data_IF_701694191904
#
_entry.id   IF_701694191904
#
_cell.length_a   1.000
_cell.length_b   1.000
_cell.length_c   1.000
_cell.angle_alpha   90.00
_cell.angle_beta   90.00
_cell.angle_gamma   90.00
#
_symmetry.space_group_name_H-M   'P 1'
#
loop_
_entity.id
_entity.type
_entity.pdbx_description
1 polymer ?
#
# COMPACT_ATOMS: atom_id res chain seq x y z
N UNK A 1 -4.02 9.80 14.41
CA UNK A 1 -3.21 9.72 13.00
C UNK A 1 -3.80 8.02 12.28
N UNK A 2 -3.73 8.42 11.17
CA UNK A 2 -4.00 7.15 10.42
C UNK A 2 -3.43 6.76 9.14
N UNK A 3 -3.23 5.43 9.08
CA UNK A 3 -2.36 5.21 7.97
C UNK A 3 -3.08 4.76 6.45
N UNK A 4 -2.54 5.42 5.60
CA UNK A 4 -3.30 5.19 4.06
C UNK A 4 -2.31 4.49 2.91
N UNK A 5 -2.94 3.74 2.49
CA UNK A 5 -2.94 3.33 1.04
C UNK A 5 -2.81 3.77 -0.52
N UNK A 6 -2.21 3.71 -1.00
CA UNK A 6 -2.55 3.57 -2.72
C UNK A 6 -1.61 2.19 -3.20
N UNK A 7 -2.64 1.65 -4.04
CA UNK A 7 -2.36 0.16 -4.47
C UNK A 7 -2.48 -0.01 -5.97
N UNK A 8 -1.88 -0.39 -6.73
CA UNK A 8 -1.72 -0.75 -7.96
C UNK A 8 -1.69 -1.82 -8.47
N UNK A 9 -2.56 -2.97 -8.79
CA UNK A 9 -2.46 -4.28 -9.50
C UNK A 9 -2.89 -4.97 -10.41
N UNK A 10 -2.45 -5.93 -10.83
CA UNK A 10 -3.32 -6.73 -11.87
C UNK A 10 -4.61 -6.92 -11.55
N UNK A 11 -5.68 -7.12 -12.68
CA UNK A 11 -6.83 -7.42 -12.95
C UNK A 11 -6.51 -8.92 -12.58
N UNK A 12 -8.05 -9.36 -11.41
CA UNK A 12 -7.99 -10.81 -11.04
C UNK A 12 -7.53 -11.93 -12.35
N UNK A 13 -6.83 -12.29 -12.57
CA UNK A 13 -6.29 -13.49 -13.17
C UNK A 13 -5.22 -13.75 -14.67
N UNK A 14 -4.64 -12.09 -14.38
CA UNK A 14 -3.20 -11.56 -15.21
C UNK A 14 -1.90 -12.12 -14.39
N UNK A 15 -1.82 -13.45 -14.73
CA UNK A 15 0.37 -13.78 -14.61
C UNK A 15 1.01 -13.01 -15.22
N UNK A 16 1.36 -11.97 -14.88
CA UNK A 16 2.76 -11.41 -15.58
C UNK A 16 2.76 -10.55 -16.68
N UNK A 17 3.18 -9.45 -16.42
CA UNK A 17 3.50 -8.41 -17.23
C UNK A 17 4.80 -7.64 -16.54
N UNK A 18 5.87 -6.85 -17.51
CA UNK A 18 6.57 -6.39 -17.22
C UNK A 18 6.11 -5.33 -17.54
N UNK A 19 5.62 -3.78 -16.34
CA UNK A 19 5.24 -3.04 -16.26
C UNK A 19 6.43 -1.90 -16.69
N UNK A 20 5.97 -0.94 -16.95
CA UNK A 20 6.51 0.79 -17.11
C UNK A 20 5.44 1.63 -17.03
N UNK A 21 5.11 2.75 -16.11
CA UNK A 21 4.28 3.37 -16.96
C UNK A 21 3.98 3.89 -15.74
N UNK A 22 4.04 5.60 -15.89
CA UNK A 22 3.21 6.65 -15.00
C UNK A 22 1.80 6.69 -14.24
N UNK A 23 1.62 6.99 -13.03
CA UNK A 23 0.23 7.79 -12.50
C UNK A 23 0.41 8.87 -12.47
N UNK A 24 -0.21 10.25 -12.85
CA UNK A 24 -0.04 11.13 -12.86
C UNK A 24 -0.72 11.89 -11.72
N UNK A 25 -0.12 13.04 -10.74
CA UNK A 25 -0.92 13.79 -9.87
C UNK A 25 -1.65 13.04 -9.28
N UNK A 26 -1.44 11.98 -8.64
CA UNK A 26 -2.28 10.80 -8.09
C UNK A 26 -2.21 11.36 -6.39
N UNK A 27 -3.77 12.05 -6.14
CA UNK A 27 -4.36 12.51 -4.77
C UNK A 27 -4.84 11.20 -4.11
N UNK A 28 -4.87 11.38 -2.53
CA UNK A 28 -5.75 10.39 -2.11
C UNK A 28 -6.59 11.52 -1.42
N UNK A 29 -7.72 11.31 -1.34
CA UNK A 29 -9.17 12.13 -0.78
C UNK A 29 -9.73 11.27 -0.04
N UNK A 30 -10.57 11.99 1.22
CA UNK A 30 -11.35 11.39 2.43
C UNK A 30 -12.36 12.99 2.03
N UNK A 31 -13.72 12.40 2.29
CA UNK A 31 -14.81 13.28 2.27
C UNK A 31 -14.81 14.40 0.64
N UNK A 32 -14.20 13.77 -0.28
CA UNK A 32 -14.06 14.82 -1.52
C UNK A 32 -12.78 15.53 -1.39
N UNK A 33 -12.21 15.56 0.28
CA UNK A 33 -10.71 16.77 -0.05
C UNK A 33 -9.49 15.76 0.41
N UNK A 34 -8.33 16.76 -0.10
CA UNK A 34 -7.16 15.97 -0.50
C UNK A 34 -6.50 16.20 1.07
N UNK A 35 -5.74 14.72 1.20
CA UNK A 35 -5.12 14.35 2.55
C UNK A 35 -4.15 13.40 2.41
N UNK A 36 -3.68 13.18 1.52
CA UNK A 36 -2.28 13.29 0.91
C UNK A 36 -2.10 13.17 -0.37
N UNK A 37 -0.94 13.59 -1.09
CA UNK A 37 -0.47 13.89 -2.57
C UNK A 37 0.76 13.43 -3.14
N UNK A 38 0.75 11.73 -3.27
CA UNK A 38 1.63 10.74 -3.75
C UNK A 38 1.98 11.78 -4.94
N UNK A 39 1.66 12.10 -5.76
CA UNK A 39 1.67 12.87 -7.16
C UNK A 39 2.50 12.24 -8.38
N UNK A 40 3.62 12.27 -9.03
CA UNK A 40 3.56 11.08 -10.17
C UNK A 40 4.34 9.82 -9.42
N UNK A 41 3.54 8.81 -9.74
CA UNK A 41 4.31 7.59 -9.72
C UNK A 41 4.56 6.40 -10.57
N UNK A 42 5.68 6.21 -10.53
CA UNK A 42 6.53 5.37 -11.67
C UNK A 42 5.92 3.93 -10.61
N UNK A 43 5.41 3.47 -11.55
CA UNK A 43 5.24 1.99 -11.17
C UNK A 43 5.78 1.06 -12.59
N UNK A 44 6.82 0.59 -11.77
CA UNK A 44 7.76 -0.47 -12.46
C UNK A 44 7.62 -1.87 -12.07
N UNK A 45 7.03 -2.39 -11.05
CA UNK A 45 6.36 -3.16 -10.69
C UNK A 45 5.31 -3.60 -10.25
N UNK A 46 4.66 -4.85 -10.56
CA UNK A 46 2.95 -5.52 -9.41
C UNK A 46 3.41 -6.40 -8.64
N UNK A 47 2.39 -6.25 -7.55
CA UNK A 47 1.98 -4.90 -7.07
C UNK A 47 2.86 -4.26 -6.79
N UNK A 48 2.64 -2.57 -6.98
CA UNK A 48 3.32 -1.27 -6.58
C UNK A 48 2.05 -0.97 -4.96
N UNK A 49 3.13 -0.50 -4.08
CA UNK A 49 2.04 -0.06 -2.87
C UNK A 49 3.10 1.28 -2.64
N UNK A 50 1.83 2.51 -2.54
CA UNK A 50 2.57 3.39 -1.81
C UNK A 50 1.36 3.13 -0.24
N UNK A 51 2.11 3.85 0.75
CA UNK A 51 1.42 4.32 2.01
C UNK A 51 2.34 5.63 2.76
N UNK A 52 1.11 6.10 3.64
CA UNK A 52 1.50 7.56 4.45
C UNK A 52 0.81 7.48 5.54
N UNK A 53 1.11 8.49 6.10
CA UNK A 53 0.29 8.74 7.69
C UNK A 53 -0.38 10.18 7.22
N UNK A 54 -1.86 9.92 7.55
CA UNK A 54 -2.70 11.21 7.55
C UNK A 54 -3.03 11.54 9.06
N UNK A 55 -3.96 12.65 8.70
CA UNK A 55 -4.75 13.31 9.98
C UNK A 55 -5.96 12.54 10.36
N UNK A 56 -6.17 11.96 11.30
CA UNK A 56 -7.48 10.93 11.86
C UNK A 56 -8.63 11.66 11.39
N UNK A 57 -9.36 10.32 11.02
CA UNK A 57 -10.95 10.25 10.27
C UNK A 57 -11.13 8.97 10.21
N UNK A 58 -12.68 9.11 9.53
CA UNK A 58 -13.46 7.34 9.25
C UNK A 58 -14.07 7.47 8.51
N UNK A 59 -13.90 8.74 7.35
CA UNK A 59 -14.51 8.03 6.24
C UNK A 59 -13.80 7.40 5.21
N UNK A 60 -14.26 6.74 4.03
CA UNK A 60 -13.72 6.13 3.22
C UNK A 60 -12.64 6.60 2.35
N UNK A 61 -11.06 6.12 2.04
CA UNK A 61 -10.17 6.60 1.02
C UNK A 61 -10.56 6.40 -0.23
N UNK A 62 -10.40 7.89 -1.61
CA UNK A 62 -10.84 8.00 -2.70
C UNK A 62 -9.41 8.33 -2.82
N UNK A 63 -9.44 7.82 -4.15
CA UNK A 63 -8.26 8.66 -5.00
C UNK A 63 -8.79 9.10 -6.63
N UNK A 64 -7.91 10.34 -6.97
CA UNK A 64 -8.29 10.68 -8.54
C UNK A 64 -6.67 10.64 -8.64
N UNK A 65 -6.82 10.86 -10.14
CA UNK A 65 -5.36 10.87 -11.17
C UNK A 65 -5.51 11.58 -12.03
N UNK A 66 -4.66 12.20 -12.99
CA UNK A 66 -4.92 13.20 -13.81
C UNK A 66 -5.00 12.19 -15.52
N UNK A 67 -4.37 10.58 -15.22
CA UNK A 67 -4.59 9.99 -16.55
C UNK A 67 -4.71 8.55 -16.47
N UNK A 68 -5.64 7.95 -16.98
CA UNK A 68 -6.08 6.40 -16.43
C UNK A 68 -4.99 5.15 -16.70
N UNK A 69 -4.92 4.37 -15.71
CA UNK A 69 -4.42 3.19 -15.66
C UNK A 69 -4.29 2.49 -16.82
N UNK A 70 -3.23 1.87 -17.35
CA UNK A 70 -3.04 1.01 -18.82
C UNK A 70 -4.20 -0.41 -18.68
N UNK A 71 -5.00 -0.40 -19.49
CA UNK A 71 -5.76 -1.54 -19.55
C UNK A 71 -5.42 -2.55 -18.71
N UNK A 72 -6.29 -3.25 -17.51
CA UNK A 72 -6.10 -4.61 -17.00
C UNK A 72 -5.13 -4.09 -15.79
N UNK A 73 -4.83 -3.08 -15.74
CA UNK A 73 -4.62 -2.79 -14.47
C UNK A 73 -5.92 -1.88 -13.09
N UNK A 74 -5.96 -2.33 -11.81
CA UNK A 74 -6.78 -1.60 -10.75
C UNK A 74 -5.88 -0.91 -9.89
N UNK A 75 -6.28 0.45 -9.61
CA UNK A 75 -5.68 1.07 -8.61
C UNK A 75 -6.92 1.39 -7.62
N UNK A 76 -6.73 0.94 -6.36
CA UNK A 76 -7.43 0.89 -5.22
C UNK A 76 -6.97 1.75 -3.77
N UNK A 77 -7.35 2.47 -3.28
CA UNK A 77 -6.80 3.01 -1.80
C UNK A 77 -7.74 2.81 -0.59
N UNK A 78 -7.46 2.90 0.33
CA UNK A 78 -7.94 2.65 1.59
C UNK A 78 -6.80 2.69 2.70
N UNK A 79 -7.33 2.66 4.12
CA UNK A 79 -6.62 2.20 5.29
C UNK A 79 -6.21 0.95 5.74
N UNK A 80 -4.73 1.50 6.11
CA UNK A 80 -3.87 0.24 6.21
C UNK A 80 -4.27 0.02 7.67
N UNK A 81 -4.38 -1.52 8.01
CA UNK A 81 -4.89 -1.96 9.13
C UNK A 81 -3.67 -2.56 10.14
N UNK A 82 -3.57 -2.59 11.74
CA UNK A 82 -2.70 -3.84 11.58
C UNK A 82 -3.14 -5.08 11.46
N UNK A 83 -1.83 -5.69 11.51
CA UNK A 83 -1.95 -6.88 10.96
C UNK A 83 -0.33 -7.79 10.31
N UNK A 84 -0.49 -8.92 9.72
CA UNK A 84 0.33 -9.37 9.40
C UNK A 84 0.36 -9.27 7.68
N UNK A 85 1.38 -8.78 7.73
CA UNK A 85 1.71 -8.42 5.40
C UNK A 85 2.97 -9.23 5.32
N UNK A 86 2.81 -9.42 4.00
CA UNK A 86 3.69 -9.86 3.48
C UNK A 86 4.55 -8.77 2.66
N UNK A 87 5.81 -8.66 2.91
CA UNK A 87 6.62 -7.60 2.31
C UNK A 87 8.02 -8.12 1.36
N UNK A 88 8.49 -7.38 0.49
CA UNK A 88 9.40 -7.64 -0.25
C UNK A 88 10.67 -7.14 -0.11
N UNK A 89 11.62 -7.77 0.96
CA UNK A 89 12.96 -7.10 0.69
C UNK A 89 14.01 -7.31 -0.16
N UNK A 90 15.06 -6.78 0.03
CA UNK A 90 16.19 -7.07 -0.69
C UNK A 90 16.68 -8.17 -0.67
N UNK A 91 16.47 -8.91 0.38
CA UNK A 91 16.93 -10.81 0.65
C UNK A 91 15.78 -11.35 0.51
N UNK A 92 14.81 -11.20 -0.09
CA UNK A 92 13.49 -11.73 -0.18
C UNK A 92 12.18 -11.05 0.38
N UNK A 93 11.10 -11.86 -0.05
CA UNK A 93 9.68 -12.13 0.55
C UNK A 93 9.62 -12.31 2.42
N UNK A 94 9.47 -11.48 3.25
CA UNK A 94 9.29 -11.73 4.45
C UNK A 94 7.80 -11.21 4.82
N UNK A 95 7.53 -12.20 5.96
CA UNK A 95 5.97 -11.65 7.15
C UNK A 95 6.62 -10.58 7.90
N UNK A 96 5.69 -9.65 7.88
CA UNK A 96 6.11 -8.06 8.80
C UNK A 96 4.57 -8.09 9.57
N UNK A 97 4.95 -7.73 10.38
CA UNK A 97 3.35 -7.04 11.48
C UNK A 97 3.68 -5.55 11.87
N UNK A 98 2.37 -5.18 10.83
CA UNK A 98 1.95 -3.74 11.24
C UNK A 98 1.54 -2.88 12.20
N UNK A 99 1.69 -2.22 12.89
CA UNK A 99 1.09 -1.52 14.03
C UNK A 99 -0.26 -0.31 13.19
N UNK A 100 -1.21 -0.13 13.27
CA UNK A 100 -1.84 0.76 12.76
C UNK A 100 -1.95 2.31 14.04
N UNK A 101 -1.38 1.89 15.27
CA UNK A 101 -1.29 2.75 15.73
C UNK A 101 -0.56 3.16 15.86
N UNK A 102 0.78 3.16 15.92
CA UNK A 102 1.80 4.08 16.24
C UNK A 102 2.77 3.72 14.97
N UNK A 103 2.31 3.30 13.25
CA UNK A 103 3.12 3.55 11.78
C UNK A 103 4.13 2.44 11.93
N UNK A 104 4.67 1.44 12.91
CA UNK A 104 5.47 0.72 12.91
C UNK A 104 5.00 -0.77 12.44
N UNK A 105 6.39 -1.19 11.73
CA UNK A 105 6.32 -2.73 11.41
C UNK A 105 7.44 -3.14 12.20
N UNK A 106 7.16 -4.78 12.19
CA UNK A 106 7.99 -5.63 13.59
C UNK A 106 8.15 -6.52 12.50
N UNK A 107 8.96 -7.43 12.65
CA UNK A 107 9.49 -8.87 11.66
C UNK A 107 9.22 -9.97 12.68
N UNK A 108 8.33 -10.87 12.15
CA UNK A 108 7.98 -11.96 12.74
C UNK A 108 8.77 -12.65 13.78
N UNK A 109 9.09 -12.53 15.10
CA UNK A 109 10.58 -12.74 15.84
C UNK A 109 11.61 -12.14 16.13
N UNK A 110 11.54 -10.62 15.55
CA UNK A 110 12.28 -10.32 15.64
C UNK A 110 11.99 -8.78 16.87
N UNK A 111 12.87 -8.28 17.51
CA UNK A 111 12.73 -7.29 18.53
C UNK A 111 12.85 -5.63 17.43
N UNK A 112 13.67 -5.90 16.14
CA UNK A 112 13.80 -4.49 15.80
C UNK A 112 12.20 -4.11 14.77
N UNK A 113 12.19 -2.88 15.55
CA UNK A 113 10.88 -2.18 15.35
C UNK A 113 11.51 -0.75 14.00
N UNK A 114 10.76 -0.73 12.63
CA UNK A 114 11.30 -0.40 12.08
C UNK A 114 9.77 0.72 11.90
N UNK A 115 9.79 2.08 11.88
CA UNK A 115 9.13 3.63 11.35
C UNK A 115 8.86 3.51 9.59
N UNK A 116 7.73 4.13 9.11
CA UNK A 116 7.76 4.28 8.11
C UNK A 116 8.60 4.89 6.93
N UNK A 117 9.74 5.64 8.05
CA UNK A 117 10.69 6.13 7.15
C UNK A 117 11.48 4.79 6.94
N UNK A 118 12.03 4.22 8.11
CA UNK A 118 12.77 3.11 8.41
C UNK A 118 12.43 1.98 7.04
N UNK A 119 11.16 1.82 6.82
CA UNK A 119 10.70 1.24 5.85
C UNK A 119 11.33 1.39 4.09
N UNK A 120 10.61 2.37 4.19
CA UNK A 120 11.27 3.24 3.09
C UNK A 120 12.78 2.63 2.60
N UNK A 121 13.72 3.60 3.62
CA UNK A 121 15.03 3.55 3.35
C UNK A 121 15.58 2.22 3.40
N UNK A 122 14.91 1.27 3.90
CA UNK A 122 15.52 -0.35 3.45
C UNK A 122 15.24 -1.00 2.41
N UNK A 123 14.30 0.03 1.43
CA UNK A 123 13.66 -0.68 -0.01
C UNK A 123 13.05 -1.42 0.04
N UNK A 124 11.88 -1.09 1.47
CA UNK A 124 10.71 -2.60 1.48
C UNK A 124 9.80 -2.22 0.56
N UNK A 125 9.14 -3.38 0.03
CA UNK A 125 8.10 -3.17 -0.40
C UNK A 125 7.11 -4.04 -0.09
N UNK A 126 6.00 -2.96 0.22
CA UNK A 126 4.34 -3.79 0.85
C UNK A 126 3.59 -4.69 -0.37
N UNK A 127 3.57 -6.02 -0.39
CA UNK A 127 2.80 -7.10 -1.54
C UNK A 127 1.21 -7.05 -1.23
N UNK A 128 1.38 -7.52 -0.13
CA UNK A 128 -0.27 -8.01 0.49
C UNK A 128 -0.34 -7.87 1.94
N UNK A 129 -1.48 -7.83 2.68
CA UNK A 129 -2.24 -8.50 4.07
C UNK A 129 -1.97 -9.70 3.49
N UNK A 130 -1.26 -10.67 4.90
CA UNK A 130 -1.44 -12.25 4.67
C UNK A 130 -2.32 -12.09 5.67
N UNK A 131 -3.36 -13.21 4.48
CA UNK A 131 -4.51 -13.87 5.25
C UNK A 131 -4.43 -15.01 6.47
N UNK A 132 -4.43 -14.01 7.98
CA UNK A 132 -4.78 -15.11 8.87
C UNK A 132 -5.84 -15.60 8.45
N UNK A 133 -5.55 -17.26 8.59
CA UNK A 133 -6.06 -18.16 8.68
C UNK A 133 -7.58 -18.13 9.36
N UNK A 134 -8.59 -17.17 9.09
CA UNK A 134 -9.53 -17.40 9.84
C UNK A 134 -10.47 -15.62 9.38
N UNK A 135 -11.22 -15.87 8.32
CA UNK A 135 -11.86 -14.95 8.05
C UNK A 135 -11.65 -13.92 7.11
N UNK A 136 -11.60 -14.68 5.61
CA UNK A 136 -11.93 -13.52 4.37
C UNK A 136 -12.40 -12.49 4.83
N UNK A 137 -12.25 -11.29 4.94
CA UNK A 137 -12.63 -9.94 4.91
C UNK A 137 -11.78 -9.44 3.21
N UNK A 138 -12.75 -9.66 2.77
CA UNK A 138 -12.36 -8.42 1.00
C UNK A 138 -11.83 -7.29 1.11
N UNK A 139 -11.19 -6.31 0.39
CA UNK A 139 -10.44 -4.80 0.45
C UNK A 139 -12.07 -4.47 0.04
N UNK A 140 -13.03 -3.96 0.80
CA UNK A 140 -14.52 -3.31 0.54
C UNK A 140 -13.77 -1.59 0.39
#
# INVERSE_FOLDING_TARGET
MNFVFFRVDHAPHEKTSVVNFVLKDVELLRDGEVIAVPGDLTVTSLPFFYFCSVQTGFRKIEYKMANNPPARITCSAGYLKTGDYLVETPEGEKVMQFNALNGTWTEKNASAVIDHQGFIARQFALLRPVKSSGRTVPFN
#
